data_IF_422924521064
#
_entry.id   IF_422924521064
#
_cell.length_a   1.000
_cell.length_b   1.000
_cell.length_c   1.000
_cell.angle_alpha   90.00
_cell.angle_beta   90.00
_cell.angle_gamma   90.00
#
_symmetry.space_group_name_H-M   'P 1'
#
loop_
_entity.id
_entity.type
_entity.pdbx_description
1 polymer ?
#
# COMPACT_ATOMS: atom_id res chain seq x y z
N UNK A 1 3.80 0.16 24.66
CA UNK A 1 2.82 -0.85 24.58
C UNK A 1 3.39 -1.74 22.96
N UNK A 2 4.20 -2.53 23.06
CA UNK A 2 4.79 -3.53 21.81
C UNK A 2 3.42 -4.08 21.31
N UNK A 3 2.41 -3.69 20.70
CA UNK A 3 1.63 -4.39 19.46
C UNK A 3 2.27 -5.66 19.01
N UNK A 4 1.69 -6.38 19.93
CA UNK A 4 2.07 -8.22 19.46
C UNK A 4 1.40 -7.92 18.13
N UNK A 5 2.31 -7.70 16.93
CA UNK A 5 2.43 -7.82 15.12
C UNK A 5 1.68 -9.19 15.13
N UNK A 6 0.55 -9.37 14.54
CA UNK A 6 0.03 -10.69 14.19
C UNK A 6 1.42 -11.43 13.20
N UNK A 7 2.17 -11.97 13.43
CA UNK A 7 2.87 -12.41 12.92
C UNK A 7 2.44 -14.06 11.44
N UNK A 8 1.45 -12.50 10.58
CA UNK A 8 1.01 -13.19 9.26
C UNK A 8 2.26 -14.02 8.80
N UNK A 9 2.06 -15.15 8.08
CA UNK A 9 2.79 -15.87 6.89
C UNK A 9 3.47 -15.11 6.39
N UNK A 10 3.36 -14.14 5.55
CA UNK A 10 3.66 -13.28 4.50
C UNK A 10 4.88 -12.91 5.78
N UNK A 11 4.53 -12.13 6.46
CA UNK A 11 5.80 -11.24 7.15
C UNK A 11 7.16 -12.10 7.64
N UNK A 12 6.78 -13.15 7.99
CA UNK A 12 7.97 -14.51 8.00
C UNK A 12 8.90 -14.45 6.77
N UNK A 13 8.06 -14.68 5.22
CA UNK A 13 8.76 -14.49 4.38
C UNK A 13 9.33 -13.12 3.74
N UNK A 14 8.57 -12.51 4.26
CA UNK A 14 9.52 -10.99 4.01
C UNK A 14 10.55 -10.51 4.63
N UNK A 15 10.56 -10.84 6.00
CA UNK A 15 11.48 -10.79 6.75
C UNK A 15 12.93 -11.78 6.36
N UNK A 16 12.63 -12.89 5.98
CA UNK A 16 13.66 -14.12 5.77
C UNK A 16 14.50 -13.69 4.25
N UNK A 17 13.25 -13.02 3.42
CA UNK A 17 13.78 -12.83 1.89
C UNK A 17 15.52 -12.12 1.91
N UNK A 18 16.05 -11.81 1.26
CA UNK A 18 17.15 -11.59 0.55
C UNK A 18 17.29 -9.94 0.35
N UNK A 19 15.83 -9.15 0.23
CA UNK A 19 15.74 -7.58 -0.53
C UNK A 19 16.62 -7.00 0.72
N UNK A 20 16.61 -5.90 -0.15
CA UNK A 20 16.93 -4.96 0.59
C UNK A 20 15.82 -4.06 2.07
N UNK A 21 16.49 -4.08 2.71
CA UNK A 21 15.65 -3.11 4.05
C UNK A 21 14.64 -2.60 3.89
N UNK A 22 15.04 -1.59 2.63
CA UNK A 22 13.72 -0.36 1.74
C UNK A 22 12.64 -1.65 1.43
N UNK A 23 12.66 -2.41 0.47
CA UNK A 23 12.18 -3.11 -0.16
C UNK A 23 11.23 -4.07 1.02
N UNK A 24 11.82 -4.12 2.42
CA UNK A 24 11.14 -5.13 3.61
C UNK A 24 10.39 -4.03 4.30
N UNK A 25 10.75 -2.90 4.82
CA UNK A 25 9.85 -1.72 5.02
C UNK A 25 8.05 -1.60 4.42
N UNK A 26 9.26 -0.96 2.72
CA UNK A 26 7.66 -0.80 2.04
C UNK A 26 6.75 -2.15 1.94
N UNK A 27 7.22 -3.26 1.88
CA UNK A 27 6.18 -5.02 1.82
C UNK A 27 5.76 -4.55 2.85
N UNK A 28 6.49 -4.67 4.16
CA UNK A 28 5.79 -4.57 5.72
C UNK A 28 4.60 -3.39 6.09
N UNK A 29 4.64 -2.35 5.44
CA UNK A 29 3.70 -0.97 5.39
C UNK A 29 2.40 -1.08 4.42
N UNK A 30 3.09 -1.95 3.12
CA UNK A 30 2.08 -2.67 2.10
C UNK A 30 1.08 -3.28 3.04
N UNK A 31 1.60 -4.58 3.61
CA UNK A 31 0.57 -5.73 4.36
C UNK A 31 -0.09 -5.62 5.21
N UNK A 32 0.06 -4.33 6.06
CA UNK A 32 -0.89 -4.03 7.03
C UNK A 32 -1.27 -2.59 6.72
N UNK A 33 -1.85 -1.95 5.66
CA UNK A 33 -2.42 -1.12 4.95
C UNK A 33 -1.90 0.34 5.98
N UNK A 34 -0.26 0.68 5.57
CA UNK A 34 0.06 1.69 5.97
C UNK A 34 0.86 2.40 5.26
N UNK A 35 0.48 1.89 3.82
CA UNK A 35 0.94 2.96 3.06
C UNK A 35 0.23 4.24 2.82
N UNK A 36 1.03 5.91 2.23
CA UNK A 36 0.18 6.35 2.54
C UNK A 36 -0.63 6.79 1.21
N UNK A 37 -1.94 6.05 1.33
CA UNK A 37 -2.68 6.09 -0.08
C UNK A 37 -3.59 6.85 0.47
N UNK A 38 -4.34 7.94 -0.87
CA UNK A 38 -4.89 9.05 -0.82
C UNK A 38 -5.89 8.70 0.04
N UNK A 39 -6.53 7.61 -0.15
CA UNK A 39 -7.57 6.83 0.66
C UNK A 39 -7.20 7.05 2.13
N UNK A 40 -5.75 6.49 2.53
CA UNK A 40 -5.43 6.77 4.22
C UNK A 40 -5.20 8.38 4.40
N UNK A 41 -4.90 8.97 3.96
CA UNK A 41 -4.87 10.10 4.14
C UNK A 41 -6.21 10.71 4.18
N UNK A 42 -7.03 11.09 3.49
CA UNK A 42 -8.16 11.50 3.46
C UNK A 42 -8.73 11.22 4.91
N UNK A 43 -8.34 9.42 4.80
CA UNK A 43 -9.49 9.14 6.14
C UNK A 43 -8.03 9.70 7.72
N UNK A 44 -7.13 10.09 7.53
CA UNK A 44 -6.51 10.49 8.82
C UNK A 44 -6.39 11.65 9.07
N UNK A 45 -8.00 12.43 7.84
CA UNK A 45 -8.08 14.26 7.96
C UNK A 45 -6.57 14.98 7.40
N UNK A 46 -6.03 14.42 6.65
CA UNK A 46 -4.48 14.97 6.72
C UNK A 46 -4.69 15.66 5.43
N UNK A 47 -5.46 15.19 4.02
CA UNK A 47 -6.00 15.93 3.04
C UNK A 47 -7.63 15.97 3.15
N UNK A 48 -8.03 17.42 2.43
CA UNK A 48 -9.68 17.34 2.08
C UNK A 48 -10.32 16.20 1.23
N UNK A 49 -11.27 16.10 1.70
CA UNK A 49 -12.19 14.97 0.92
C UNK A 49 -12.49 15.52 -0.98
N UNK A 50 -11.98 16.49 -1.00
CA UNK A 50 -12.23 17.60 -1.77
C UNK A 50 -10.91 17.86 -2.88
N UNK A 51 -9.93 17.13 -2.30
CA UNK A 51 -8.61 17.50 -3.24
C UNK A 51 -8.66 16.45 -4.26
N UNK A 52 -8.12 16.54 -5.06
CA UNK A 52 -7.54 15.90 -6.05
C UNK A 52 -7.21 14.27 -5.91
N UNK A 53 -8.40 13.72 -6.22
CA UNK A 53 -8.51 11.89 -6.49
C UNK A 53 -8.04 12.12 -7.80
N UNK A 54 -7.14 12.03 -8.50
CA UNK A 54 -6.95 11.49 -9.85
C UNK A 54 -5.61 10.86 -9.50
N UNK A 55 -5.67 8.77 -9.55
CA UNK A 55 -4.37 8.58 -9.76
C UNK A 55 -3.64 8.69 -10.39
N UNK A 56 -2.58 8.82 -9.62
CA UNK A 56 -1.02 8.58 -10.05
C UNK A 56 -0.76 7.34 -11.47
N UNK A 57 -1.81 6.37 -11.64
CA UNK A 57 -1.06 5.32 -12.03
C UNK A 57 -1.95 5.76 -13.31
N UNK A 58 -3.37 5.81 -13.43
CA UNK A 58 -4.49 5.45 -14.30
C UNK A 58 -5.03 6.97 -14.59
N UNK A 59 -4.57 8.29 -14.38
CA UNK A 59 -4.85 9.51 -14.84
C UNK A 59 -6.44 9.73 -14.49
N UNK A 60 -6.92 8.95 -13.97
CA UNK A 60 -8.84 8.89 -13.52
C UNK A 60 -9.03 9.53 -12.30
N UNK A 61 -10.12 10.00 -12.14
CA UNK A 61 -10.66 10.29 -10.75
C UNK A 61 -11.30 8.72 -10.06
N UNK A 62 -10.35 8.10 -9.58
CA UNK A 62 -10.62 6.57 -9.01
C UNK A 62 -9.65 6.96 -7.26
N UNK A 63 -11.05 6.24 -6.77
CA UNK A 63 -10.01 6.40 -5.24
C UNK A 63 -8.78 5.43 -5.43
N UNK A 64 -7.46 5.91 -4.78
CA UNK A 64 -6.67 5.71 -4.90
C UNK A 64 -6.38 4.54 -3.45
N UNK A 65 -6.68 3.23 -3.49
CA UNK A 65 -6.16 2.52 -2.79
C UNK A 65 -5.12 1.60 -2.91
N UNK A 66 -4.75 0.54 -1.67
CA UNK A 66 -3.93 -0.41 -1.91
C UNK A 66 -4.33 -1.51 -3.07
N UNK A 67 -5.47 -1.67 -3.32
CA UNK A 67 -6.15 -2.79 -4.38
C UNK A 67 -5.47 -2.28 -5.57
N UNK A 68 -6.04 -1.05 -5.71
CA UNK A 68 -5.74 -0.28 -6.94
C UNK A 68 -4.43 -0.17 -7.40
N UNK A 69 -3.96 0.29 -6.29
CA UNK A 69 -2.75 0.85 -6.45
C UNK A 69 -1.15 -0.63 -7.04
N UNK A 70 -2.00 -2.02 -6.35
CA UNK A 70 -1.06 -2.95 -6.38
C UNK A 70 -1.43 -4.40 -6.93
N UNK A 71 -2.64 -4.37 -6.94
CA UNK A 71 -3.27 -5.97 -7.35
C UNK A 71 -3.80 -5.62 -8.68
N UNK A 72 -5.42 -4.58 -8.91
CA UNK A 72 -6.03 -4.28 -9.33
C UNK A 72 -6.16 -3.57 -10.61
N UNK A 73 -4.81 -2.41 -10.91
CA UNK A 73 -4.86 -1.54 -11.76
C UNK A 73 -4.04 -2.72 -13.36
N UNK A 74 -4.25 -2.28 -14.41
CA UNK A 74 -3.40 -3.40 -15.77
C UNK A 74 -2.34 -2.63 -15.41
N UNK A 75 -1.67 -1.97 -14.70
CA UNK A 75 -0.20 -2.38 -14.86
C UNK A 75 0.32 -2.77 -13.61
N UNK A 76 -0.16 -2.90 -12.47
CA UNK A 76 0.10 -3.92 -11.17
C UNK A 76 -0.41 -5.32 -11.67
N UNK A 77 -1.13 -5.63 -12.59
CA UNK A 77 -1.73 -7.23 -12.97
C UNK A 77 -0.54 -7.59 -13.57
N UNK A 78 0.24 -6.65 -15.03
CA UNK A 78 1.14 -7.19 -15.44
C UNK A 78 2.48 -7.39 -14.84
N UNK A 79 2.60 -6.61 -13.39
CA UNK A 79 3.75 -7.05 -12.94
C UNK A 79 3.72 -7.96 -11.94
N UNK A 80 2.61 -8.54 -11.27
CA UNK A 80 2.39 -10.00 -10.64
C UNK A 80 1.74 -11.01 -11.21
N UNK A 81 1.30 -11.09 -12.48
CA UNK A 81 1.25 -12.27 -13.06
C UNK A 81 3.01 -12.80 -13.93
#
# INVERSE_FOLDING_TARGET
MHSHMVTIQPCKWLWSSRCTLKIKVFAWLLFFDRLNTKDLLVRRHWRAGDADNLCVLCHQHIYEDRQHLFFSYNFSMRIWT
#
